data_IF_749900934489
#
_entry.id   IF_749900934489
#
_cell.length_a   1.000
_cell.length_b   1.000
_cell.length_c   1.000
_cell.angle_alpha   90.00
_cell.angle_beta   90.00
_cell.angle_gamma   90.00
#
_symmetry.space_group_name_H-M   'P 1'
#
loop_
_entity.id
_entity.type
_entity.pdbx_description
1 polymer ?
#
# COMPACT_ATOMS: atom_id res chain seq x y z
N UNK A 1 13.66 -1.26 -15.96
CA UNK A 1 13.90 -1.22 -14.43
C UNK A 1 14.85 -0.25 -13.45
N UNK A 2 14.05 0.73 -12.75
CA UNK A 2 15.08 1.59 -12.17
C UNK A 2 15.28 1.11 -10.43
N UNK A 3 17.19 0.71 -10.32
CA UNK A 3 17.11 0.14 -9.03
C UNK A 3 16.76 1.31 -8.23
N UNK A 4 15.89 1.07 -7.35
CA UNK A 4 15.57 2.18 -6.61
C UNK A 4 16.27 2.22 -5.22
N UNK A 5 17.42 1.17 -4.90
CA UNK A 5 18.00 0.88 -4.00
C UNK A 5 17.27 0.92 -2.34
N UNK A 6 15.60 0.26 -2.73
CA UNK A 6 14.93 -0.24 -1.53
C UNK A 6 15.43 -1.40 -1.51
N UNK A 7 15.01 -1.96 -0.23
CA UNK A 7 15.32 -3.57 0.24
C UNK A 7 13.66 -4.21 0.12
N UNK A 8 13.54 -4.97 -1.15
CA UNK A 8 12.22 -5.28 -1.12
C UNK A 8 12.14 -7.06 -0.57
N UNK A 9 11.38 -6.58 0.09
CA UNK A 9 11.10 -7.97 0.71
C UNK A 9 9.71 -8.79 0.19
N UNK A 10 10.38 -9.72 -0.67
CA UNK A 10 9.41 -10.31 -1.45
C UNK A 10 8.53 -11.34 -0.11
N UNK A 11 7.83 -11.40 0.39
CA UNK A 11 7.64 -12.22 1.41
C UNK A 11 7.36 -13.91 0.63
N UNK A 12 8.67 -14.77 0.88
CA UNK A 12 7.89 -15.91 0.56
C UNK A 12 6.63 -16.35 0.58
N UNK A 13 5.92 -17.09 -0.29
CA UNK A 13 4.40 -17.84 -0.23
C UNK A 13 3.99 -18.45 0.88
N UNK A 14 4.48 -17.59 2.34
CA UNK A 14 3.48 -18.14 3.43
C UNK A 14 2.31 -17.37 3.38
N UNK A 15 1.52 -18.57 2.48
CA UNK A 15 -0.03 -18.43 2.16
C UNK A 15 -0.68 -19.30 3.43
N UNK A 16 0.31 -19.65 4.21
CA UNK A 16 -0.22 -20.13 5.66
C UNK A 16 -0.88 -19.68 6.45
N UNK A 17 -1.28 -18.14 6.06
CA UNK A 17 -2.03 -17.73 7.33
C UNK A 17 -3.13 -16.91 6.63
N UNK A 18 -3.59 -17.25 5.48
CA UNK A 18 -4.43 -16.67 5.07
C UNK A 18 -4.63 -14.48 5.01
N UNK A 19 -5.98 -14.54 5.46
CA UNK A 19 -5.43 -12.24 6.43
C UNK A 19 -4.71 -11.96 7.08
N UNK A 20 -4.32 -13.62 8.15
CA UNK A 20 -3.72 -12.63 9.17
C UNK A 20 -2.19 -12.44 8.48
N UNK A 21 -1.51 -13.30 7.92
CA UNK A 21 -0.19 -12.35 6.95
C UNK A 21 -0.54 -11.33 6.55
N UNK A 22 -1.44 -11.03 5.61
CA UNK A 22 -1.45 -10.02 5.12
C UNK A 22 -2.02 -8.73 6.38
N UNK A 23 -2.90 -9.11 7.26
CA UNK A 23 -2.73 -8.01 8.07
C UNK A 23 -1.47 -7.67 9.43
N UNK A 24 -0.91 -8.61 9.65
CA UNK A 24 0.74 -8.47 10.19
C UNK A 24 1.52 -8.20 9.25
N UNK A 25 1.86 -7.98 8.12
CA UNK A 25 2.68 -6.95 6.74
C UNK A 25 2.25 -5.62 6.86
N UNK A 26 0.76 -5.39 7.05
CA UNK A 26 -0.06 -3.58 7.09
C UNK A 26 0.64 -3.38 8.42
N UNK A 27 0.71 -4.33 9.36
CA UNK A 27 1.07 -3.89 10.78
C UNK A 27 2.65 -3.39 10.70
N UNK A 28 3.65 -4.08 10.09
CA UNK A 28 4.58 -3.73 9.93
C UNK A 28 5.29 -2.84 9.17
N UNK A 29 4.62 -2.51 7.93
CA UNK A 29 4.72 -1.41 7.01
C UNK A 29 4.56 0.16 7.68
N UNK A 30 5.55 0.86 6.97
CA UNK A 30 5.24 2.33 7.18
C UNK A 30 4.33 2.84 6.55
N UNK A 31 3.61 2.15 5.32
CA UNK A 31 2.51 2.70 4.28
C UNK A 31 2.53 1.34 3.75
N UNK A 32 1.31 1.74 2.89
CA UNK A 32 0.50 0.88 2.12
C UNK A 32 0.17 1.75 1.05
N UNK A 33 1.00 0.79 -0.39
CA UNK A 33 0.66 1.11 -1.44
C UNK A 33 -0.12 -0.01 -2.89
N UNK A 34 -1.49 0.63 -2.91
CA UNK A 34 -2.21 -0.47 -4.11
C UNK A 34 -1.52 -0.37 -5.68
N UNK A 35 -1.72 -1.58 -6.27
CA UNK A 35 -1.47 -1.41 -7.65
C UNK A 35 -2.77 -2.23 -7.69
N UNK A 36 -3.76 -0.83 -8.55
CA UNK A 36 -5.29 -1.11 -8.84
C UNK A 36 -5.39 -0.72 -10.25
N UNK A 37 -4.53 -1.49 -11.22
CA UNK A 37 -4.89 -1.50 -12.91
C UNK A 37 -6.33 -1.21 -13.25
N UNK A 38 -6.69 -0.26 -13.77
CA UNK A 38 -8.07 -0.05 -14.23
C UNK A 38 -8.96 0.45 -13.29
N UNK A 39 -8.71 1.22 -12.15
CA UNK A 39 -9.04 1.42 -11.23
C UNK A 39 -9.59 0.40 -10.28
N UNK A 40 -9.64 -0.76 -10.08
CA UNK A 40 -10.13 -1.53 -9.62
C UNK A 40 -9.87 -2.15 -8.28
N UNK A 41 -10.22 -2.36 -7.31
CA UNK A 41 -9.92 -3.28 -5.79
C UNK A 41 -10.99 -4.07 -5.38
N UNK A 42 -10.74 -5.18 -4.89
CA UNK A 42 -11.13 -6.41 -4.49
C UNK A 42 -12.20 -6.37 -3.17
N UNK A 43 -12.57 -7.04 -2.19
CA UNK A 43 -13.04 -7.06 -1.21
C UNK A 43 -11.85 -7.10 -0.07
N UNK A 44 -10.97 -7.93 -0.45
CA UNK A 44 -9.68 -8.40 0.25
C UNK A 44 -8.83 -7.18 0.71
N UNK A 45 -8.76 -6.72 -0.42
CA UNK A 45 -7.48 -4.70 -0.44
C UNK A 45 -8.29 -3.99 0.02
N UNK A 46 -9.87 -3.74 -0.03
CA UNK A 46 -10.75 -3.02 0.87
C UNK A 46 -10.73 -3.27 2.77
N UNK A 47 -10.39 -4.38 2.88
CA UNK A 47 -10.12 -4.52 4.19
C UNK A 47 -8.61 -4.00 4.66
N UNK A 48 -7.65 -4.60 3.57
CA UNK A 48 -6.50 -3.96 3.89
C UNK A 48 -6.47 -2.94 4.04
N UNK A 49 -7.35 -1.87 3.40
CA UNK A 49 -7.20 -0.40 2.98
C UNK A 49 -7.81 -0.11 4.32
N UNK A 50 -8.77 -0.62 5.08
CA UNK A 50 -9.61 -0.09 6.26
C UNK A 50 -8.32 -0.57 7.36
N UNK A 51 -7.53 -1.70 7.15
CA UNK A 51 -6.82 -1.89 8.07
C UNK A 51 -6.11 -0.75 8.19
N UNK A 52 -5.09 -0.63 7.48
CA UNK A 52 -4.45 0.19 7.52
C UNK A 52 -4.54 1.52 7.80
N UNK A 53 -5.72 1.98 7.78
CA UNK A 53 -6.69 3.29 7.81
C UNK A 53 -6.39 3.30 9.59
N UNK A 54 -6.98 2.42 9.88
CA UNK A 54 -7.15 2.04 11.64
C UNK A 54 -6.44 1.85 12.23
N UNK A 55 -5.18 1.70 12.11
CA UNK A 55 -3.61 1.75 12.57
C UNK A 55 -3.12 3.56 12.44
N UNK A 56 -3.81 4.04 11.27
CA UNK A 56 -2.89 5.80 11.07
C UNK A 56 -2.30 5.77 10.26
N UNK A 57 -1.78 4.57 9.26
CA UNK A 57 -0.83 4.57 8.46
C UNK A 57 -1.03 4.77 6.65
N UNK A 58 -0.95 5.64 6.23
CA UNK A 58 -1.06 6.64 4.68
C UNK A 58 -1.30 5.17 3.40
N UNK A 59 -2.34 4.94 2.66
CA UNK A 59 -2.90 4.47 1.93
C UNK A 59 -2.51 5.07 0.59
N UNK A 60 -1.71 5.19 -0.23
CA UNK A 60 -1.08 5.38 -1.56
C UNK A 60 -1.95 4.65 -2.58
N UNK A 61 -1.91 4.65 -4.02
CA UNK A 61 -2.75 3.99 -5.32
C UNK A 61 -2.40 4.49 -6.15
N UNK A 62 -2.09 3.48 -7.41
CA UNK A 62 -1.58 3.64 -8.53
C UNK A 62 -2.29 4.79 -9.49
N UNK A 63 -3.47 4.27 -9.39
CA UNK A 63 -4.78 4.49 -9.53
C UNK A 63 -6.00 5.38 -8.78
N UNK A 64 -6.95 6.26 -9.30
CA UNK A 64 -8.13 6.42 -8.77
C UNK A 64 -8.75 5.10 -8.68
N UNK A 65 -9.59 5.09 -7.11
CA UNK A 65 -10.24 3.59 -6.99
C UNK A 65 -11.47 4.27 -7.67
N UNK A 66 -12.04 3.13 -8.58
CA UNK A 66 -13.68 2.93 -8.80
C UNK A 66 -14.75 3.01 -7.68
N UNK A 67 -14.43 2.39 -6.37
CA UNK A 67 -15.14 2.37 -5.55
C UNK A 67 -15.34 3.55 -4.43
N UNK A 68 -16.87 4.16 -4.50
CA UNK A 68 -17.24 5.58 -3.87
C UNK A 68 -16.06 5.32 -2.62
N UNK A 69 -16.64 4.29 -1.79
CA UNK A 69 -16.24 3.93 -0.25
C UNK A 69 -15.29 3.91 -0.03
N UNK A 70 -14.04 3.74 -0.76
CA UNK A 70 -12.66 3.69 -0.49
C UNK A 70 -12.25 5.09 -1.28
N UNK A 71 -12.55 5.33 -2.33
CA UNK A 71 -11.62 6.55 -2.89
C UNK A 71 -11.30 7.97 -2.32
N UNK A 72 -12.39 8.05 -1.41
CA UNK A 72 -11.88 9.15 -0.59
C UNK A 72 -11.07 9.21 0.63
N UNK A 73 -10.20 8.05 0.39
CA UNK A 73 -10.16 7.25 2.38
C UNK A 73 -8.78 7.66 1.50
N UNK A 74 -8.09 7.17 0.35
CA UNK A 74 -6.55 7.65 -0.01
C UNK A 74 -5.58 8.63 0.41
N UNK A 75 -4.49 8.41 1.10
CA UNK A 75 -3.95 10.20 1.09
C UNK A 75 -3.38 10.82 -0.20
N UNK A 76 -3.43 9.89 -0.91
CA UNK A 76 -2.60 10.32 -2.73
C UNK A 76 -2.76 9.22 -3.59
N UNK A 77 -3.78 9.69 -4.71
CA UNK A 77 -3.21 8.51 -6.02
C UNK A 77 -1.81 9.22 -6.86
N UNK A 78 -0.86 8.09 -6.97
CA UNK A 78 0.60 8.43 -6.75
C UNK A 78 1.37 7.48 -7.50
N UNK A 79 2.58 7.52 -8.61
CA UNK A 79 3.08 6.78 -9.20
C UNK A 79 3.96 6.24 -7.76
N UNK A 80 4.53 5.03 -8.53
CA UNK A 80 5.65 4.61 -7.08
C UNK A 80 7.14 5.44 -7.19
N UNK A 81 7.37 6.14 -8.06
CA UNK A 81 8.74 6.55 -8.25
C UNK A 81 8.52 8.19 -7.62
N UNK A 82 7.05 8.63 -7.28
CA UNK A 82 6.45 9.85 -6.29
C UNK A 82 6.73 9.08 -4.84
N UNK A 83 6.53 8.23 -5.04
CA UNK A 83 6.01 7.70 -3.67
C UNK A 83 7.61 7.59 -2.64
N UNK A 84 8.56 6.97 -3.66
CA UNK A 84 10.26 6.26 -3.58
C UNK A 84 10.59 7.94 -2.86
N UNK A 85 10.60 8.63 -4.05
CA UNK A 85 10.94 10.61 -4.00
C UNK A 85 10.60 10.73 -2.56
N UNK A 86 9.61 10.97 -2.17
CA UNK A 86 8.29 11.20 -0.83
C UNK A 86 9.44 10.55 0.43
N UNK A 87 9.43 9.46 0.31
CA UNK A 87 10.22 8.44 1.59
C UNK A 87 11.30 8.88 1.20
N UNK A 88 12.35 8.56 0.39
CA UNK A 88 13.71 9.42 0.34
C UNK A 88 14.07 10.19 0.82
N UNK A 89 12.87 11.70 0.58
CA UNK A 89 13.03 13.08 1.33
C UNK A 89 13.19 13.22 3.05
N UNK A 90 12.19 12.19 3.32
CA UNK A 90 12.03 12.31 4.83
C UNK A 90 13.00 11.65 5.84
N UNK A 91 14.05 10.98 4.90
CA UNK A 91 14.93 10.18 5.30
C UNK A 91 15.88 11.52 6.28
N UNK A 92 16.48 12.37 6.02
CA UNK A 92 16.64 13.60 6.15
C UNK A 92 16.66 14.30 7.47
N UNK A 93 15.90 13.72 8.56
CA UNK A 93 15.66 14.84 9.88
C UNK A 93 15.65 14.28 10.89
#
# INVERSE_FOLDING_TARGET
>A
MVNAGIETTISEPLQANGIDGCLQRIREAEITYILNFGGYVGKSVAMDVGYALGLGKPVYALEPIEDPGITHLLTRVVTPDDVIAELSGNSKN
#
